data_IF_288247432226
#
_entry.id   IF_288247432226
#
_cell.length_a   1.000
_cell.length_b   1.000
_cell.length_c   1.000
_cell.angle_alpha   90.00
_cell.angle_beta   90.00
_cell.angle_gamma   90.00
#
_symmetry.space_group_name_H-M   'P 1'
#
loop_
_entity.id
_entity.type
_entity.pdbx_description
1 polymer ?
#
# COMPACT_ATOMS: atom_id res chain seq x y z
N UNK A 1 30.17 4.15 37.72
CA UNK A 1 29.02 3.17 38.11
C UNK A 1 28.48 3.01 36.68
N UNK A 2 29.26 1.81 35.82
CA UNK A 2 28.73 1.98 34.08
C UNK A 2 29.22 0.57 34.43
N UNK A 3 27.97 -0.35 34.03
CA UNK A 3 27.79 -1.74 33.17
C UNK A 3 26.69 -2.06 33.00
N UNK A 4 26.10 -1.70 31.94
CA UNK A 4 24.84 -3.35 31.10
C UNK A 4 25.22 -3.19 29.70
N UNK A 5 24.82 -4.29 28.92
CA UNK A 5 25.34 -4.41 27.92
C UNK A 5 26.30 -4.66 26.95
N UNK A 6 27.02 -6.02 27.35
CA UNK A 6 27.56 -6.47 26.49
C UNK A 6 27.01 -7.40 24.99
N UNK A 7 28.01 -7.03 24.49
CA UNK A 7 28.05 -7.42 23.06
C UNK A 7 28.96 -8.78 22.97
N UNK A 8 29.00 -10.43 22.73
CA UNK A 8 29.41 -11.06 22.94
C UNK A 8 30.36 -11.71 21.00
N UNK A 9 31.64 -11.28 21.40
CA UNK A 9 32.30 -11.20 19.92
C UNK A 9 32.70 -12.63 19.59
N UNK A 10 32.29 -14.07 20.04
CA UNK A 10 32.90 -14.85 19.57
C UNK A 10 32.73 -15.92 18.28
N UNK A 11 31.13 -15.39 17.43
CA UNK A 11 30.48 -16.25 16.98
C UNK A 11 31.58 -16.49 15.28
N UNK A 12 31.85 -15.44 15.01
CA UNK A 12 32.32 -15.70 13.42
C UNK A 12 34.37 -16.15 13.42
N UNK A 13 34.40 -16.15 14.19
CA UNK A 13 35.97 -16.37 13.75
C UNK A 13 36.18 -17.94 13.81
N UNK A 14 34.97 -19.09 14.74
CA UNK A 14 35.76 -19.85 14.50
C UNK A 14 34.94 -21.04 13.29
N UNK A 15 34.64 -20.61 12.03
CA UNK A 15 34.55 -21.58 11.09
C UNK A 15 35.67 -21.00 9.67
N UNK A 16 36.84 -20.72 10.23
CA UNK A 16 37.66 -20.36 9.49
C UNK A 16 39.20 -21.37 9.98
N UNK A 17 39.37 -21.69 10.61
CA UNK A 17 40.26 -22.63 11.07
C UNK A 17 39.94 -24.32 10.76
N UNK A 18 39.43 -24.74 9.91
CA UNK A 18 39.00 -25.99 10.14
C UNK A 18 38.83 -26.66 8.39
N UNK A 19 39.78 -25.79 7.32
CA UNK A 19 39.31 -26.45 6.34
C UNK A 19 40.48 -26.52 5.29
N UNK A 20 41.50 -26.27 6.31
CA UNK A 20 42.85 -26.27 5.76
C UNK A 20 43.59 -27.52 5.88
N UNK A 21 43.08 -28.42 6.77
CA UNK A 21 44.19 -29.66 7.15
C UNK A 21 42.77 -31.01 6.62
N UNK A 22 42.30 -30.99 5.68
CA UNK A 22 42.01 -32.02 5.30
C UNK A 22 42.68 -32.56 4.08
N UNK A 23 43.81 -33.78 4.22
CA UNK A 23 44.39 -34.39 3.19
C UNK A 23 43.04 -34.91 2.88
N UNK A 24 43.36 -34.86 1.78
CA UNK A 24 42.20 -36.29 1.12
C UNK A 24 43.64 -37.47 1.34
N UNK A 25 42.84 -38.02 1.72
CA UNK A 25 43.79 -39.20 2.33
C UNK A 25 42.75 -40.39 0.67
N UNK A 26 43.78 -41.15 -0.08
CA UNK A 26 43.61 -41.55 -1.18
C UNK A 26 42.71 -43.03 -1.19
N UNK A 27 41.74 -43.00 -0.34
CA UNK A 27 40.70 -44.02 0.19
C UNK A 27 39.41 -44.29 0.34
N UNK A 28 38.63 -42.96 -1.17
CA UNK A 28 37.68 -42.95 -0.74
C UNK A 28 37.09 -43.36 -2.47
N UNK A 29 38.05 -44.20 -2.87
CA UNK A 29 37.96 -44.78 -4.43
C UNK A 29 38.55 -46.16 -4.03
N UNK A 30 37.06 -46.89 -3.14
CA UNK A 30 37.45 -48.47 -3.41
C UNK A 30 35.92 -49.16 -4.33
N UNK A 31 37.18 -48.93 -5.38
CA UNK A 31 36.10 -50.21 -6.55
C UNK A 31 36.07 -51.28 -6.17
N UNK A 32 34.83 -52.24 -6.11
CA UNK A 32 34.48 -53.37 -5.76
C UNK A 32 35.45 -54.02 -6.97
N UNK A 33 36.17 -54.68 -6.98
CA UNK A 33 36.78 -55.60 -7.94
C UNK A 33 36.30 -56.74 -7.98
N UNK A 34 34.38 -56.47 -8.50
CA UNK A 34 34.25 -57.93 -9.72
C UNK A 34 34.24 -57.53 -10.95
N UNK A 35 35.04 -57.92 -11.16
CA UNK A 35 35.79 -58.08 -12.89
C UNK A 35 34.20 -57.72 -13.64
N UNK A 36 33.88 -56.34 -14.14
CA UNK A 36 33.34 -56.26 -15.20
C UNK A 36 34.11 -56.18 -16.30
N UNK A 37 34.23 -56.41 -17.45
CA UNK A 37 35.18 -57.01 -18.52
C UNK A 37 35.32 -55.22 -19.39
N UNK A 38 35.31 -54.62 -18.78
CA UNK A 38 35.61 -53.08 -19.35
C UNK A 38 36.53 -53.27 -20.43
N UNK A 39 36.07 -53.12 -21.53
CA UNK A 39 37.17 -52.97 -22.37
C UNK A 39 37.48 -51.44 -22.72
N UNK A 40 38.94 -50.93 -22.70
CA UNK A 40 39.35 -49.94 -22.80
C UNK A 40 38.51 -49.32 -23.84
N UNK A 41 38.51 -47.81 -23.58
CA UNK A 41 37.38 -46.56 -24.34
C UNK A 41 37.37 -46.44 -25.49
N UNK A 42 38.55 -46.73 -26.30
CA UNK A 42 39.25 -46.60 -27.40
C UNK A 42 38.51 -48.04 -28.11
N UNK A 43 38.50 -48.94 -27.64
CA UNK A 43 37.81 -50.49 -28.18
C UNK A 43 36.37 -50.17 -28.63
N UNK A 44 36.05 -49.46 -27.86
CA UNK A 44 34.37 -49.32 -27.94
C UNK A 44 34.24 -47.65 -29.39
N UNK A 45 34.94 -46.70 -29.18
CA UNK A 45 34.88 -45.70 -30.25
C UNK A 45 36.05 -45.57 -30.80
N UNK A 46 35.99 -44.90 -32.13
CA UNK A 46 37.27 -45.16 -32.67
C UNK A 46 38.17 -43.17 -32.39
N UNK A 47 39.30 -43.13 -32.10
CA UNK A 47 40.10 -41.74 -31.63
C UNK A 47 39.48 -40.60 -32.49
N UNK A 48 38.70 -41.15 -33.79
CA UNK A 48 38.60 -39.89 -34.47
C UNK A 48 37.50 -38.98 -34.25
N UNK A 49 36.36 -40.86 -33.75
CA UNK A 49 34.78 -40.04 -32.93
C UNK A 49 34.60 -39.35 -31.74
N UNK A 50 36.13 -40.21 -31.01
CA UNK A 50 36.12 -39.11 -30.00
C UNK A 50 36.33 -37.86 -30.23
N UNK A 51 37.68 -37.62 -31.03
CA UNK A 51 38.01 -36.11 -31.19
C UNK A 51 36.60 -35.70 -31.52
N UNK A 52 36.35 -36.10 -32.61
CA UNK A 52 34.43 -34.92 -33.12
C UNK A 52 33.76 -34.93 -31.83
N UNK A 53 33.56 -35.96 -30.98
CA UNK A 53 32.31 -35.86 -29.25
C UNK A 53 32.85 -34.96 -28.93
N UNK A 54 34.24 -34.72 -28.98
CA UNK A 54 35.18 -33.35 -28.24
C UNK A 54 35.16 -31.90 -28.42
N UNK A 55 35.09 -32.39 -29.91
CA UNK A 55 35.28 -31.28 -30.95
C UNK A 55 33.71 -30.81 -31.10
N UNK A 56 32.55 -31.65 -30.91
CA UNK A 56 31.53 -30.85 -31.30
C UNK A 56 30.99 -30.34 -29.42
N UNK A 57 31.42 -31.05 -28.40
CA UNK A 57 31.56 -30.20 -27.21
C UNK A 57 31.89 -28.79 -27.10
N UNK A 58 33.47 -28.45 -28.23
CA UNK A 58 33.83 -27.37 -28.38
C UNK A 58 33.42 -26.59 -29.60
N UNK A 59 32.29 -26.99 -29.97
CA UNK A 59 31.47 -25.99 -30.54
C UNK A 59 30.92 -24.65 -29.45
N UNK A 60 32.45 -23.99 -29.15
CA UNK A 60 32.19 -22.34 -28.79
C UNK A 60 30.24 -22.04 -28.57
N UNK A 61 30.03 -22.67 -27.52
CA UNK A 61 29.01 -21.50 -26.94
C UNK A 61 29.47 -20.25 -27.00
N UNK A 62 29.23 -19.30 -27.83
CA UNK A 62 29.93 -18.10 -28.00
C UNK A 62 29.36 -17.51 -26.37
N UNK A 63 30.79 -16.94 -25.58
CA UNK A 63 30.54 -15.66 -24.95
C UNK A 63 30.11 -14.84 -24.98
N UNK A 64 28.66 -14.74 -25.14
CA UNK A 64 27.50 -14.02 -25.71
C UNK A 64 28.36 -12.74 -24.10
N UNK A 65 29.36 -11.54 -24.30
CA UNK A 65 28.65 -10.92 -23.38
C UNK A 65 27.44 -10.82 -23.04
N UNK A 66 26.66 -10.48 -21.68
CA UNK A 66 25.59 -10.13 -21.79
C UNK A 66 24.48 -9.12 -21.75
N UNK A 67 24.60 -8.63 -23.27
CA UNK A 67 22.97 -7.81 -23.59
C UNK A 67 22.02 -8.96 -23.37
N UNK A 68 22.15 -8.11 -21.80
CA UNK A 68 20.98 -8.36 -21.02
C UNK A 68 19.28 -7.97 -21.86
N UNK A 69 19.12 -9.02 -22.43
CA UNK A 69 18.02 -8.72 -23.55
C UNK A 69 16.42 -8.48 -22.27
N UNK A 70 16.39 -7.05 -21.60
CA UNK A 70 15.04 -6.76 -20.87
C UNK A 70 13.73 -7.41 -21.57
N UNK A 71 13.38 -7.56 -23.26
CA UNK A 71 12.35 -7.84 -23.61
C UNK A 71 12.35 -10.14 -23.27
N UNK A 72 12.97 -10.31 -23.05
CA UNK A 72 12.56 -12.08 -22.89
C UNK A 72 12.89 -12.13 -20.87
N UNK A 73 13.33 -11.18 -20.54
CA UNK A 73 13.17 -11.33 -18.72
C UNK A 73 11.75 -10.48 -18.82
N UNK A 74 11.14 -9.72 -19.99
CA UNK A 74 9.53 -9.56 -19.33
C UNK A 74 8.90 -10.59 -19.97
N UNK A 75 8.90 -11.17 -20.82
CA UNK A 75 8.33 -12.38 -21.20
C UNK A 75 8.32 -13.20 -20.43
N UNK A 76 9.46 -13.78 -19.60
CA UNK A 76 9.51 -14.93 -19.04
C UNK A 76 8.15 -14.75 -17.46
N UNK A 77 8.57 -13.37 -17.30
CA UNK A 77 7.70 -12.58 -16.05
C UNK A 77 6.39 -12.69 -16.68
N UNK A 78 5.90 -12.27 -17.75
CA UNK A 78 4.17 -12.31 -18.52
C UNK A 78 3.99 -13.36 -18.28
N UNK A 79 4.60 -14.78 -18.46
CA UNK A 79 4.20 -16.35 -18.56
C UNK A 79 4.45 -16.65 -17.15
N UNK A 80 4.80 -16.29 -16.39
CA UNK A 80 5.18 -17.27 -14.96
C UNK A 80 5.96 -17.77 -14.91
N UNK A 81 6.76 -17.60 -16.18
CA UNK A 81 8.13 -18.29 -15.81
C UNK A 81 9.68 -17.80 -14.85
N UNK A 82 10.47 -18.60 -14.64
CA UNK A 82 11.27 -18.57 -13.46
C UNK A 82 12.26 -17.44 -14.24
N UNK A 83 12.29 -16.05 -13.68
CA UNK A 83 13.21 -15.49 -14.35
C UNK A 83 14.46 -14.97 -12.74
N UNK A 84 15.25 -14.34 -13.38
CA UNK A 84 16.89 -13.48 -12.34
C UNK A 84 16.60 -12.24 -13.01
N UNK A 85 15.78 -11.35 -11.76
CA UNK A 85 16.41 -10.35 -11.73
C UNK A 85 17.72 -9.53 -11.64
N UNK A 86 18.81 -10.24 -10.70
CA UNK A 86 19.77 -9.84 -10.49
C UNK A 86 21.44 -9.85 -11.57
N UNK A 87 21.03 -9.79 -12.72
CA UNK A 87 21.66 -9.44 -13.91
C UNK A 87 21.71 -8.29 -14.35
N UNK A 88 20.82 -7.62 -14.15
CA UNK A 88 20.56 -6.20 -14.29
C UNK A 88 20.91 -5.00 -13.11
N UNK A 89 22.47 -5.01 -12.98
CA UNK A 89 23.24 -4.46 -11.97
C UNK A 89 23.42 -3.06 -12.01
N UNK A 90 23.82 -2.81 -13.75
CA UNK A 90 23.64 -0.99 -13.95
C UNK A 90 22.10 -0.36 -13.31
N UNK A 91 22.47 1.45 -13.49
CA UNK A 91 21.57 2.12 -13.96
C UNK A 91 20.79 1.94 -14.67
N UNK A 92 21.62 1.84 -15.93
CA UNK A 92 21.14 1.58 -17.34
C UNK A 92 20.11 0.53 -17.36
N UNK A 93 20.50 -0.21 -16.93
CA UNK A 93 19.83 -1.76 -17.53
C UNK A 93 18.89 -1.58 -16.80
N UNK A 94 18.20 -1.33 -15.09
CA UNK A 94 17.31 -1.51 -14.70
C UNK A 94 16.47 -0.38 -15.21
N UNK A 95 16.83 1.06 -16.03
CA UNK A 95 15.95 1.73 -16.29
C UNK A 95 15.39 1.10 -17.74
N UNK A 96 16.22 0.37 -18.37
CA UNK A 96 15.46 -0.12 -19.66
C UNK A 96 14.39 -0.88 -19.49
N UNK A 97 14.94 -1.98 -18.88
CA UNK A 97 13.92 -3.20 -17.96
C UNK A 97 12.56 -2.23 -17.73
N UNK A 98 12.88 -1.63 -17.19
CA UNK A 98 11.62 -0.28 -16.44
C UNK A 98 10.25 0.13 -17.93
N UNK A 99 11.48 0.71 -18.75
CA UNK A 99 10.73 1.29 -19.86
C UNK A 99 10.11 0.15 -20.77
N UNK A 100 11.15 -0.61 -20.56
CA UNK A 100 10.32 -2.42 -21.83
C UNK A 100 8.81 -2.65 -20.56
N UNK A 101 9.11 -2.80 -19.26
CA UNK A 101 7.75 -3.17 -18.66
C UNK A 101 6.58 -2.11 -18.81
N UNK A 102 6.83 -0.86 -19.26
CA UNK A 102 6.02 -0.09 -19.15
C UNK A 102 5.23 -0.07 -20.34
N UNK A 103 6.76 -0.61 -21.66
CA UNK A 103 5.85 -0.49 -22.89
C UNK A 103 5.10 -1.83 -23.31
N UNK A 104 5.36 -2.74 -22.38
CA UNK A 104 4.10 -3.90 -22.21
C UNK A 104 2.73 -3.91 -21.80
N UNK A 105 2.42 -2.73 -20.75
CA UNK A 105 1.16 -2.22 -20.31
C UNK A 105 0.68 -3.27 -18.96
N UNK A 106 1.43 -4.20 -19.11
CA UNK A 106 1.37 -5.15 -17.74
C UNK A 106 1.55 -4.86 -16.44
N UNK A 107 0.83 -4.66 -15.63
CA UNK A 107 0.47 -4.09 -14.47
C UNK A 107 1.46 -4.76 -13.25
N UNK A 108 1.27 -6.09 -13.33
CA UNK A 108 2.26 -7.30 -12.64
C UNK A 108 3.83 -6.92 -13.12
N UNK A 109 3.99 -6.80 -14.63
CA UNK A 109 5.08 -6.73 -14.59
C UNK A 109 5.71 -5.89 -14.19
N UNK A 110 5.12 -4.16 -14.59
CA UNK A 110 5.66 -2.70 -13.74
C UNK A 110 5.79 -3.07 -12.08
N UNK A 111 4.91 -3.91 -11.73
CA UNK A 111 5.31 -3.98 -9.96
C UNK A 111 6.22 -4.49 -9.60
N UNK A 112 6.39 -5.92 -10.55
CA UNK A 112 7.88 -6.63 -9.86
C UNK A 112 8.80 -5.97 -10.48
N UNK A 113 9.39 -5.30 -10.72
CA UNK A 113 9.99 -4.40 -11.97
C UNK A 113 10.52 -2.93 -10.66
N UNK A 114 9.29 -2.58 -10.58
CA UNK A 114 9.52 -1.24 -9.78
C UNK A 114 10.02 -1.92 -8.16
N UNK A 115 9.60 -3.07 -7.65
CA UNK A 115 9.49 -3.70 -6.43
C UNK A 115 11.09 -3.53 -6.67
N UNK A 116 11.69 -4.10 -7.93
CA UNK A 116 13.05 -4.81 -7.51
C UNK A 116 13.99 -3.66 -7.83
N UNK A 117 13.49 -2.35 -8.30
CA UNK A 117 14.56 -1.11 -7.91
C UNK A 117 14.44 -0.56 -7.02
N UNK A 118 12.77 -0.64 -6.33
CA UNK A 118 13.13 0.23 -5.10
C UNK A 118 14.12 -0.93 -3.36
N UNK A 119 14.34 -1.82 -3.59
CA UNK A 119 14.74 -2.94 -2.91
C UNK A 119 16.52 -2.88 -3.25
N UNK A 120 16.94 -2.31 -4.41
CA UNK A 120 18.18 -2.15 -4.96
C UNK A 120 18.92 -0.65 -5.02
N UNK A 121 18.01 0.47 -4.87
CA UNK A 121 18.42 1.55 -5.11
C UNK A 121 17.90 2.91 -3.82
N UNK A 122 19.17 3.26 -3.70
CA UNK A 122 18.67 4.34 -3.16
C UNK A 122 17.46 5.36 -3.34
N UNK A 123 16.50 5.68 -2.05
CA UNK A 123 14.94 5.95 -2.42
C UNK A 123 15.29 7.30 -3.52
N UNK A 124 16.18 8.08 -3.20
CA UNK A 124 16.26 9.85 -3.94
C UNK A 124 16.40 9.17 -5.45
N UNK A 125 17.27 7.92 -5.55
CA UNK A 125 17.06 7.48 -7.00
C UNK A 125 15.86 7.26 -7.65
N UNK A 126 15.18 5.90 -7.07
CA UNK A 126 13.69 5.78 -7.36
C UNK A 126 12.46 6.56 -7.52
N UNK A 127 12.31 7.53 -6.64
CA UNK A 127 11.58 8.79 -6.62
C UNK A 127 11.88 9.78 -8.28
N UNK A 128 13.09 10.25 -8.30
CA UNK A 128 13.42 10.78 -9.56
C UNK A 128 13.20 9.80 -10.90
N UNK A 129 13.51 8.23 -11.06
CA UNK A 129 13.26 7.66 -12.05
C UNK A 129 11.62 7.37 -12.15
N UNK A 130 10.93 7.51 -11.22
CA UNK A 130 9.01 6.96 -10.83
C UNK A 130 8.90 8.94 -11.50
N UNK A 131 9.55 10.04 -11.20
CA UNK A 131 8.80 11.30 -11.12
C UNK A 131 8.94 11.12 -13.07
N UNK A 132 9.76 10.86 -13.79
CA UNK A 132 9.90 10.62 -14.82
C UNK A 132 8.89 9.76 -15.54
N UNK A 133 7.95 9.02 -15.00
CA UNK A 133 7.65 7.63 -15.15
C UNK A 133 6.27 7.45 -14.64
N UNK A 134 4.83 8.12 -15.23
CA UNK A 134 3.81 8.53 -14.76
C UNK A 134 3.11 6.87 -14.24
N UNK A 135 3.27 6.20 -15.04
CA UNK A 135 2.61 4.71 -14.91
C UNK A 135 2.92 3.99 -14.48
N UNK A 136 4.83 3.39 -14.34
CA UNK A 136 5.22 2.65 -12.95
C UNK A 136 4.75 4.02 -11.89
N UNK A 137 4.66 4.68 -11.77
CA UNK A 137 4.71 5.38 -10.19
C UNK A 137 3.12 5.35 -9.86
N UNK A 138 2.29 5.40 -10.70
CA UNK A 138 0.61 4.82 -10.26
C UNK A 138 0.82 3.30 -10.11
N UNK A 139 1.18 2.75 -10.83
CA UNK A 139 0.70 1.14 -10.37
C UNK A 139 1.54 1.10 -9.12
N UNK A 140 2.76 2.12 -8.51
CA UNK A 140 3.95 1.85 -6.78
C UNK A 140 2.86 2.27 -5.95
N UNK A 141 2.03 3.59 -6.26
CA UNK A 141 0.69 4.29 -5.51
C UNK A 141 -0.07 3.86 -5.13
N UNK A 142 -0.23 2.47 -6.13
CA UNK A 142 -1.38 1.96 -6.16
C UNK A 142 -1.06 0.48 -5.18
N UNK A 143 -0.01 0.26 -5.14
CA UNK A 143 0.80 -1.09 -4.33
C UNK A 143 0.75 -0.26 -3.07
N UNK A 144 1.26 0.66 -2.74
CA UNK A 144 1.59 1.51 -1.15
C UNK A 144 -0.09 1.24 -0.82
N UNK A 145 -0.84 1.72 -1.10
CA UNK A 145 -2.63 2.27 -0.85
C UNK A 145 -2.44 0.94 -0.43
N UNK A 146 -2.60 -0.08 -1.16
CA UNK A 146 -2.99 -1.26 -0.81
C UNK A 146 -2.30 -2.43 0.42
N UNK A 147 -0.75 -1.44 0.76
CA UNK A 147 -0.31 -1.96 1.97
C UNK A 147 -0.25 -1.04 3.49
N UNK A 148 -1.01 -0.15 3.22
CA UNK A 148 -1.33 1.20 3.94
C UNK A 148 0.39 1.66 4.19
N UNK A 149 1.08 1.81 3.42
CA UNK A 149 2.40 2.90 3.64
C UNK A 149 2.11 4.00 3.14
N UNK A 150 1.27 4.94 3.67
CA UNK A 150 0.85 6.19 3.62
C UNK A 150 2.06 7.52 4.11
N UNK A 151 2.84 7.16 4.25
CA UNK A 151 3.81 7.92 4.80
C UNK A 151 4.77 7.62 3.74
N UNK A 152 5.49 6.84 2.52
CA UNK A 152 5.73 6.52 1.32
C UNK A 152 4.48 7.55 0.47
N UNK A 153 3.84 7.54 0.17
CA UNK A 153 2.72 7.97 -0.79
C UNK A 153 2.60 9.64 -0.89
N UNK A 154 2.25 9.91 0.79
CA UNK A 154 2.35 10.99 0.83
C UNK A 154 4.04 11.93 0.59
N UNK A 155 4.79 11.24 1.12
CA UNK A 155 6.48 12.16 0.57
C UNK A 155 6.42 11.66 -1.00
N UNK A 156 6.15 10.62 -1.79
CA UNK A 156 6.06 10.50 -3.23
C UNK A 156 5.75 11.64 -4.05
N UNK A 157 4.24 11.74 -3.21
CA UNK A 157 3.61 12.75 -3.93
C UNK A 157 3.69 14.52 -3.84
N UNK A 158 4.17 14.58 -2.57
CA UNK A 158 4.53 15.83 -1.71
C UNK A 158 5.74 16.73 -2.58
N UNK A 159 6.78 15.36 -3.11
CA UNK A 159 8.50 16.02 -4.30
C UNK A 159 7.52 16.13 -5.52
N UNK A 160 6.09 15.83 -5.64
CA UNK A 160 5.68 16.35 -7.41
C UNK A 160 5.24 17.59 -7.15
N UNK A 161 4.91 18.14 -5.70
CA UNK A 161 3.74 19.32 -5.81
C UNK A 161 2.26 18.70 -5.52
N UNK A 162 2.74 17.77 -5.65
CA UNK A 162 0.77 17.19 -5.51
C UNK A 162 0.36 16.59 -4.39
N UNK A 163 0.27 17.99 -3.50
CA UNK A 163 0.19 17.72 -2.07
C UNK A 163 -1.77 17.73 -1.96
N UNK A 164 -2.14 17.82 -3.06
CA UNK A 164 -3.95 17.59 -2.62
C UNK A 164 -3.93 15.99 -2.82
N UNK A 165 -3.67 15.58 -4.09
CA UNK A 165 -3.71 14.51 -4.24
C UNK A 165 -3.31 12.98 -2.96
N UNK A 166 -1.72 13.54 -2.50
CA UNK A 166 -1.23 13.25 -1.17
C UNK A 166 -2.44 12.83 -0.02
N UNK A 167 -3.54 14.16 -0.12
CA UNK A 167 -4.07 14.55 1.18
C UNK A 167 -5.77 13.72 0.82
N UNK A 168 -6.31 13.81 -0.03
CA UNK A 168 -7.09 12.82 -0.65
C UNK A 168 -7.01 11.14 -1.04
N UNK A 169 -5.58 10.61 -0.91
CA UNK A 169 -5.23 9.08 -1.09
C UNK A 169 -5.24 9.03 0.74
N UNK A 170 -4.46 9.86 1.30
CA UNK A 170 -4.52 9.09 2.80
C UNK A 170 -6.18 9.49 3.28
N UNK A 171 -7.03 10.78 3.02
CA UNK A 171 -8.14 10.72 3.49
C UNK A 171 -9.49 9.05 3.16
N UNK A 172 -9.06 8.56 1.82
CA UNK A 172 -9.80 7.24 1.58
C UNK A 172 -9.00 6.40 2.10
N UNK A 173 -7.70 6.04 2.57
CA UNK A 173 -7.21 5.20 3.13
C UNK A 173 -7.71 5.45 4.85
N UNK A 174 -7.60 6.60 5.92
CA UNK A 174 -8.19 6.65 6.25
C UNK A 174 -10.24 6.26 6.81
N UNK A 175 -10.65 6.16 5.89
CA UNK A 175 -11.95 6.30 5.83
C UNK A 175 -12.05 4.69 6.11
N UNK A 176 -11.92 4.21 4.70
CA UNK A 176 -12.22 2.91 4.34
C UNK A 176 -11.48 1.92 4.84
N UNK A 177 -10.76 2.03 6.06
CA UNK A 177 -9.61 0.91 7.26
C UNK A 177 -9.78 1.73 8.31
N UNK A 178 -10.69 1.88 8.97
CA UNK A 178 -11.04 2.79 10.20
C UNK A 178 -12.79 2.47 10.99
N UNK A 179 -12.78 1.63 11.41
CA UNK A 179 -14.60 0.90 11.45
C UNK A 179 -14.66 2.17 12.85
N UNK A 180 -13.77 2.19 13.67
CA UNK A 180 -14.15 3.00 14.74
C UNK A 180 -14.19 4.32 15.19
N UNK A 181 -15.20 5.15 15.02
CA UNK A 181 -16.23 6.48 15.01
C UNK A 181 -14.94 7.34 15.89
N UNK A 182 -14.55 7.01 17.02
CA UNK A 182 -13.53 7.83 17.91
C UNK A 182 -11.77 7.77 17.23
N UNK A 183 -11.68 7.06 17.22
CA UNK A 183 -10.45 6.83 16.15
C UNK A 183 -10.76 7.34 14.83
N UNK A 184 -11.15 7.44 14.30
CA UNK A 184 -11.83 7.61 12.86
C UNK A 184 -11.49 9.68 12.98
N UNK A 185 -12.32 10.28 14.16
CA UNK A 185 -12.54 11.65 14.34
C UNK A 185 -11.30 12.08 14.60
N UNK A 186 -10.34 11.16 15.78
CA UNK A 186 -8.97 11.68 15.68
C UNK A 186 -8.03 11.40 14.32
N UNK A 187 -7.99 10.33 13.49
CA UNK A 187 -7.57 10.48 12.02
C UNK A 187 -7.81 11.73 11.78
N UNK A 188 -8.84 11.83 11.32
CA UNK A 188 -9.54 13.07 10.24
C UNK A 188 -9.08 14.51 10.88
N UNK A 189 -8.99 14.55 12.06
CA UNK A 189 -8.44 15.94 12.93
C UNK A 189 -7.19 16.37 12.38
N UNK A 190 -6.45 14.74 12.68
CA UNK A 190 -4.79 15.07 12.26
C UNK A 190 -4.64 15.28 10.84
N UNK A 191 -5.01 14.67 9.89
CA UNK A 191 -5.41 15.07 8.24
C UNK A 191 -5.85 16.30 7.84
N UNK A 192 -6.37 16.78 8.66
CA UNK A 192 -7.10 18.35 8.28
C UNK A 192 -6.39 18.77 9.14
N UNK A 193 -5.43 18.86 9.46
CA UNK A 193 -4.37 19.81 10.66
C UNK A 193 -3.19 19.75 9.59
N UNK A 194 -2.90 18.21 9.36
CA UNK A 194 -1.94 18.25 8.57
C UNK A 194 -2.07 19.03 7.26
N UNK A 195 -2.54 18.37 6.29
CA UNK A 195 -2.94 18.34 4.94
C UNK A 195 -4.02 19.37 4.05
N UNK A 196 -4.66 19.60 4.75
CA UNK A 196 -6.02 20.22 4.21
C UNK A 196 -6.14 21.44 4.51
N UNK A 197 -5.18 21.83 6.07
CA UNK A 197 -5.06 23.20 6.80
C UNK A 197 -4.90 24.17 5.63
N UNK A 198 -3.52 23.68 4.62
CA UNK A 198 -2.70 24.43 3.64
C UNK A 198 -3.72 24.79 2.61
N UNK A 199 -4.57 23.30 2.32
CA UNK A 199 -5.39 23.61 1.17
C UNK A 199 -6.90 24.06 1.10
N UNK A 200 -7.35 25.30 1.49
CA UNK A 200 -8.30 25.63 1.54
C UNK A 200 -9.14 26.29 0.38
N UNK A 201 -8.85 26.01 -1.06
CA UNK A 201 -9.07 26.13 -1.86
C UNK A 201 -10.09 24.88 -2.90
N UNK A 202 -9.74 24.15 -1.95
CA UNK A 202 -9.75 22.11 -2.78
C UNK A 202 -11.50 21.96 -2.01
N UNK A 203 -12.46 21.92 -2.92
CA UNK A 203 -13.70 20.89 -2.46
C UNK A 203 -13.92 19.74 -1.28
N UNK A 204 -12.72 19.10 -1.13
CA UNK A 204 -12.80 18.14 -0.05
C UNK A 204 -12.60 18.63 1.51
N UNK A 205 -11.84 19.92 1.54
CA UNK A 205 -11.66 20.56 2.60
C UNK A 205 -12.52 20.63 3.43
N UNK A 206 -14.18 21.87 2.76
CA UNK A 206 -15.46 21.49 3.78
C UNK A 206 -15.67 20.33 3.66
N UNK A 207 -15.83 19.42 3.17
CA UNK A 207 -16.09 17.92 3.33
C UNK A 207 -15.53 17.64 4.49
N UNK A 208 -14.51 17.42 4.31
CA UNK A 208 -13.66 16.65 5.74
C UNK A 208 -13.96 17.53 6.95
N UNK A 209 -14.17 19.07 6.71
CA UNK A 209 -14.49 19.14 7.47
C UNK A 209 -16.40 19.24 8.52
N UNK A 210 -17.13 19.07 7.34
CA UNK A 210 -18.12 18.96 8.02
C UNK A 210 -18.40 17.15 8.56
N UNK A 211 -17.79 16.65 7.89
CA UNK A 211 -17.13 15.32 8.33
C UNK A 211 -16.54 15.02 9.82
N UNK A 212 -15.82 15.58 10.33
CA UNK A 212 -15.33 15.67 11.56
C UNK A 212 -16.01 16.53 11.84
N UNK A 213 -16.99 17.57 12.27
CA UNK A 213 -18.01 18.01 12.93
C UNK A 213 -19.10 17.18 13.23
N UNK A 214 -19.72 16.05 12.16
CA UNK A 214 -20.51 15.06 12.24
C UNK A 214 -20.27 13.92 13.23
N UNK A 215 -19.01 13.65 13.31
CA UNK A 215 -18.54 12.87 14.14
C UNK A 215 -17.97 13.50 15.70
N UNK A 216 -18.24 14.55 15.66
CA UNK A 216 -17.93 15.31 17.30
C UNK A 216 -19.30 14.89 18.01
N UNK A 217 -20.46 15.71 16.73
CA UNK A 217 -21.92 15.55 17.01
C UNK A 217 -22.01 14.31 17.94
N UNK A 218 -21.85 12.82 16.97
CA UNK A 218 -22.42 11.72 17.55
C UNK A 218 -21.32 11.19 18.70
N UNK A 219 -19.91 11.66 19.20
CA UNK A 219 -19.42 11.28 20.17
C UNK A 219 -19.98 12.41 20.89
N UNK A 220 -20.80 13.32 20.89
CA UNK A 220 -20.94 14.47 22.13
C UNK A 220 -22.13 13.05 22.61
N UNK A 221 -23.26 13.08 21.82
CA UNK A 221 -24.30 12.00 22.25
C UNK A 221 -23.87 10.53 22.68
N UNK A 222 -22.71 9.81 22.27
CA UNK A 222 -22.26 9.04 23.41
C UNK A 222 -22.04 9.02 24.54
N UNK A 223 -21.72 10.27 24.55
CA UNK A 223 -21.57 10.26 25.98
C UNK A 223 -22.68 10.89 26.80
N UNK A 224 -24.07 10.86 26.20
CA UNK A 224 -25.60 10.83 27.09
C UNK A 224 -26.03 9.73 26.42
N UNK A 225 -25.57 8.93 27.89
CA UNK A 225 -25.51 7.05 28.53
C UNK A 225 -27.29 6.97 28.43
N UNK A 226 -28.47 7.27 27.80
CA UNK A 226 -29.18 6.83 28.13
C UNK A 226 -30.32 7.09 26.59
N UNK A 227 -29.50 6.61 25.37
CA UNK A 227 -30.61 6.70 24.25
C UNK A 227 -29.41 5.62 22.86
N UNK A 228 -30.75 5.36 22.34
CA UNK A 228 -30.50 4.96 20.94
C UNK A 228 -29.75 5.04 20.35
N UNK A 229 -28.78 4.04 20.16
CA UNK A 229 -27.30 4.24 19.28
C UNK A 229 -27.85 4.49 18.33
N UNK A 230 -26.73 6.02 17.12
CA UNK A 230 -27.05 6.39 16.01
C UNK A 230 -26.17 5.03 15.42
N UNK A 231 -26.47 4.48 14.21
CA UNK A 231 -25.91 3.67 13.49
C UNK A 231 -24.51 4.11 12.88
N UNK A 232 -23.84 3.54 13.69
CA UNK A 232 -21.83 3.87 13.06
C UNK A 232 -21.90 4.58 11.23
N UNK A 233 -23.14 4.28 10.54
CA UNK A 233 -22.58 4.71 8.87
C UNK A 233 -23.82 5.69 8.38
N UNK A 234 -24.60 6.73 9.96
CA UNK A 234 -25.37 7.03 9.63
C UNK A 234 -25.21 8.60 8.76
N UNK A 235 -26.41 9.00 7.99
CA UNK A 235 -26.65 9.88 7.46
C UNK A 235 -26.23 11.56 8.07
N UNK A 236 -26.28 12.40 7.47
CA UNK A 236 -26.53 13.94 8.40
C UNK A 236 -27.94 14.15 8.18
N UNK A 237 -28.71 13.64 7.63
CA UNK A 237 -30.03 13.53 7.34
C UNK A 237 -30.74 12.21 8.22
N UNK A 238 -30.17 11.00 8.65
CA UNK A 238 -30.25 10.29 9.41
C UNK A 238 -30.45 10.97 11.24
N UNK A 239 -28.77 11.35 11.40
CA UNK A 239 -28.58 12.37 12.71
C UNK A 239 -29.57 13.38 12.71
N UNK A 240 -30.15 13.82 11.67
CA UNK A 240 -30.99 14.76 11.91
C UNK A 240 -32.36 14.80 12.75
N UNK A 241 -32.73 13.31 11.79
CA UNK A 241 -34.04 12.74 11.78
C UNK A 241 -34.12 12.01 13.33
N UNK A 242 -33.09 11.61 13.92
CA UNK A 242 -33.01 11.20 15.32
C UNK A 242 -32.65 12.22 16.22
N UNK A 243 -32.31 13.46 16.19
CA UNK A 243 -32.28 14.59 16.47
C UNK A 243 -33.88 15.32 16.97
N UNK A 244 -34.25 15.39 15.57
CA UNK A 244 -35.74 15.69 15.84
C UNK A 244 -36.71 14.95 17.05
N UNK A 245 -36.13 13.63 16.66
CA UNK A 245 -37.35 12.25 17.57
C UNK A 245 -37.01 12.83 19.42
N UNK A 246 -35.51 12.70 19.38
CA UNK A 246 -35.36 12.46 20.52
C UNK A 246 -34.77 13.48 21.36
N UNK A 247 -34.36 14.61 20.54
CA UNK A 247 -33.91 16.11 21.17
C UNK A 247 -34.60 17.46 20.98
N UNK A 248 -35.48 17.25 20.03
CA UNK A 248 -36.41 18.27 19.98
C UNK A 248 -36.61 19.79 20.55
N UNK A 249 -36.66 19.22 22.09
CA UNK A 249 -36.86 19.98 23.16
C UNK A 249 -35.39 21.03 23.83
N UNK A 250 -34.34 20.23 23.37
CA UNK A 250 -32.89 20.83 23.49
C UNK A 250 -32.85 22.33 23.34
N UNK A 251 -32.24 23.16 24.10
CA UNK A 251 -32.02 24.49 23.90
C UNK A 251 -31.53 24.51 22.56
N UNK A 252 -31.38 25.60 21.65
CA UNK A 252 -30.74 25.85 19.91
C UNK A 252 -29.34 25.80 20.28
N UNK A 253 -28.76 26.24 21.69
CA UNK A 253 -27.05 26.70 21.83
C UNK A 253 -26.90 24.98 22.38
N UNK A 254 -27.37 24.26 22.41
CA UNK A 254 -26.86 22.75 22.39
C UNK A 254 -26.45 21.75 21.26
N UNK A 255 -24.84 21.41 21.21
CA UNK A 255 -24.79 20.40 20.23
C UNK A 255 -25.58 19.71 19.63
N UNK A 256 -26.66 18.79 20.44
CA UNK A 256 -27.39 17.96 20.15
C UNK A 256 -28.75 17.89 19.70
N UNK A 257 -29.09 19.80 19.51
CA UNK A 257 -30.54 20.11 19.05
C UNK A 257 -30.42 20.21 17.59
N UNK A 258 -31.75 20.00 16.78
CA UNK A 258 -31.97 19.87 15.54
C UNK A 258 -30.99 20.97 14.74
N UNK A 259 -31.80 22.14 15.49
CA UNK A 259 -31.51 23.67 14.91
C UNK A 259 -29.92 23.52 14.82
N UNK A 260 -29.12 23.02 15.35
CA UNK A 260 -27.38 23.16 15.61
C UNK A 260 -27.09 22.36 14.55
N UNK A 261 -27.60 21.29 14.05
CA UNK A 261 -27.19 20.13 13.24
C UNK A 261 -27.85 20.96 11.57
N UNK A 262 -28.64 21.37 11.50
CA UNK A 262 -29.43 22.19 10.42
C UNK A 262 -28.16 23.12 10.01
N UNK A 263 -27.50 24.30 11.03
CA UNK A 263 -26.85 25.16 10.96
C UNK A 263 -25.17 24.91 10.48
N UNK A 264 -24.81 23.62 10.95
CA UNK A 264 -23.42 23.22 10.98
C UNK A 264 -23.07 22.45 9.38
N UNK A 265 -24.37 22.02 9.14
CA UNK A 265 -24.37 21.57 7.71
C UNK A 265 -24.82 21.80 6.95
N UNK A 266 -25.18 23.09 6.41
CA UNK A 266 -26.01 24.25 5.56
C UNK A 266 -27.33 22.95 4.99
N UNK A 267 -27.77 22.25 5.96
CA UNK A 267 -29.29 21.78 5.72
C UNK A 267 -29.96 22.82 5.34
N UNK A 268 -30.76 22.57 3.93
CA UNK A 268 -31.72 23.77 3.54
C UNK A 268 -33.22 23.58 4.56
N UNK A 269 -33.68 25.15 4.65
CA UNK A 269 -35.02 24.92 4.99
C UNK A 269 -35.95 23.65 4.90
N UNK A 270 -36.47 23.51 3.67
CA UNK A 270 -36.87 22.96 2.98
C UNK A 270 -36.72 20.99 3.66
N UNK A 271 -35.77 20.67 3.24
CA UNK A 271 -35.13 19.57 3.85
C UNK A 271 -35.38 19.35 5.40
N UNK A 272 -34.87 20.18 6.31
CA UNK A 272 -34.97 20.17 7.88
C UNK A 272 -36.42 20.58 8.18
N UNK A 273 -37.36 21.09 7.74
CA UNK A 273 -39.37 21.37 7.96
C UNK A 273 -39.43 19.77 7.87
N UNK A 274 -39.06 18.83 6.25
CA UNK A 274 -39.88 17.56 5.89
C UNK A 274 -39.42 16.93 7.19
N UNK A 275 -38.07 16.71 7.28
CA UNK A 275 -37.66 15.76 8.24
C UNK A 275 -37.82 15.85 9.73
N UNK A 276 -37.93 17.20 9.71
CA UNK A 276 -38.36 17.45 11.58
C UNK A 276 -40.48 17.10 11.57
N UNK A 277 -41.01 17.60 10.76
CA UNK A 277 -42.15 17.17 10.45
C UNK A 277 -42.56 15.21 10.19
N UNK A 278 -41.91 14.69 9.38
CA UNK A 278 -41.61 13.35 9.17
C UNK A 278 -41.29 12.65 10.66
N UNK A 279 -40.67 13.11 11.32
CA UNK A 279 -40.24 12.47 12.89
C UNK A 279 -40.87 13.06 13.79
N UNK A 280 -41.49 13.86 13.90
CA UNK A 280 -42.57 14.35 15.24
C UNK A 280 -44.22 13.85 14.73
N UNK A 281 -44.36 13.65 13.71
CA UNK A 281 -45.54 12.25 13.04
C UNK A 281 -45.93 11.01 13.75
N UNK A 282 -44.10 10.84 13.44
CA UNK A 282 -43.44 9.26 14.00
C UNK A 282 -43.83 9.52 15.58
N UNK A 283 -43.73 10.58 16.21
CA UNK A 283 -43.70 10.50 17.48
C UNK A 283 -44.74 10.87 17.98
N UNK A 284 -45.98 11.45 17.66
CA UNK A 284 -47.02 11.35 17.87
C UNK A 284 -47.71 12.87 18.48
N UNK A 285 -46.39 13.78 18.43
CA UNK A 285 -46.27 14.62 18.88
C UNK A 285 -47.18 16.03 18.19
N UNK A 286 -48.46 16.01 17.76
CA UNK A 286 -49.23 16.95 17.52
C UNK A 286 -48.90 18.68 17.64
N UNK A 287 -48.52 18.52 19.17
CA UNK A 287 -48.43 20.49 19.31
C UNK A 287 -47.31 20.92 18.61
N UNK A 288 -46.19 19.94 18.74
CA UNK A 288 -45.04 20.37 17.71
C UNK A 288 -45.12 21.07 16.40
N UNK A 289 -45.82 19.81 15.69
CA UNK A 289 -46.45 19.52 13.98
C UNK A 289 -47.27 21.40 13.96
N UNK A 290 -47.72 21.42 14.82
CA UNK A 290 -48.88 22.67 14.75
C UNK A 290 -48.37 23.80 14.88
N UNK A 291 -47.04 23.97 15.67
CA UNK A 291 -45.80 25.06 15.93
C UNK A 291 -45.14 25.42 14.39
N UNK A 292 -44.55 24.09 14.33
CA UNK A 292 -44.15 23.96 12.79
C UNK A 292 -44.75 24.43 11.46
N UNK A 293 -46.21 24.42 11.46
CA UNK A 293 -46.98 24.55 10.71
C UNK A 293 -47.32 25.82 10.46
N UNK A 294 -47.96 26.53 11.74
CA UNK A 294 -48.14 27.63 12.20
C UNK A 294 -47.13 29.12 12.13
N UNK A 295 -45.76 28.42 12.50
CA UNK A 295 -44.74 29.25 12.10
C UNK A 295 -44.09 29.82 10.75
N UNK A 296 -45.16 30.34 9.92
CA UNK A 296 -44.92 30.29 8.49
C UNK A 296 -44.96 32.14 8.64
#
# INVERSE_FOLDING_TARGET
>A
VDNLFGISKSGTAQLKAGISDIEVSDTYFKFDSSQTNAKPLLSIISEGTLSAILDADKVYLPEESPVVDSAITLRRILLGQPFSLEKYKSLADKTALLDTAINSGNGDAILVVVLFITKTLKPSLVHRLLMDRADAMNVYIHYLSTRLMINEITDLLAMQGRSLDAAVINLNVIVKNTRDETRLLQKLIKCYKTQFINLPDCKETPFVQNYIKLLEWKAALGSIKFQEEVEPNSSVLDCLRYACKEHWKVSEGTLTSPSMIQRQHDVSSRQYQKIALESRVAACAWEDIDSLLLSK
#
